data_IF_263052285043
#
_entry.id   IF_263052285043
#
_cell.length_a   1.000
_cell.length_b   1.000
_cell.length_c   1.000
_cell.angle_alpha   90.00
_cell.angle_beta   90.00
_cell.angle_gamma   90.00
#
_symmetry.space_group_name_H-M   'P 1'
#
loop_
_entity.id
_entity.type
_entity.pdbx_description
1 polymer ?
#
# COMPACT_ATOMS: atom_id res chain seq x y z
N UNK A 1 -18.55 7.18 18.01
CA UNK A 1 -17.25 5.36 17.19
C UNK A 1 -15.69 5.81 17.73
N UNK A 2 -15.28 4.92 18.10
CA UNK A 2 -13.22 5.17 18.48
C UNK A 2 -13.26 5.18 16.93
N UNK A 3 -12.77 7.05 16.94
CA UNK A 3 -11.65 7.20 16.00
C UNK A 3 -10.47 6.67 15.63
N UNK A 4 -10.67 5.71 14.95
CA UNK A 4 -9.21 5.05 14.97
C UNK A 4 -7.86 5.52 14.39
N UNK A 5 -7.28 5.88 15.40
CA UNK A 5 -6.08 6.80 15.25
C UNK A 5 -5.40 6.75 14.64
N UNK A 6 -5.16 8.25 14.16
CA UNK A 6 -4.33 8.88 12.62
C UNK A 6 -3.42 8.42 12.47
N UNK A 7 -2.64 8.38 13.24
CA UNK A 7 -1.25 6.89 13.85
C UNK A 7 -1.70 5.89 13.12
N UNK A 8 -2.22 4.90 13.39
CA UNK A 8 -2.75 3.46 13.18
C UNK A 8 -3.05 3.48 11.71
N UNK A 9 -4.08 4.30 10.82
CA UNK A 9 -3.92 4.30 10.22
C UNK A 9 -2.81 4.64 9.16
N UNK A 10 -1.78 5.66 9.21
CA UNK A 10 -0.64 6.55 8.52
C UNK A 10 0.32 5.05 8.73
N UNK A 11 0.16 4.38 10.07
CA UNK A 11 1.21 3.11 9.85
C UNK A 11 0.79 2.29 9.22
N UNK A 12 -0.49 1.65 9.50
CA UNK A 12 -1.40 1.05 7.90
C UNK A 12 -1.16 1.12 6.73
N UNK A 13 -0.80 2.35 6.33
CA UNK A 13 -0.71 2.84 5.11
C UNK A 13 0.61 2.45 4.75
N UNK A 14 1.36 3.04 5.62
CA UNK A 14 2.93 3.08 5.07
C UNK A 14 3.20 1.94 5.34
N UNK A 15 2.90 0.65 6.02
CA UNK A 15 3.24 -0.74 5.61
C UNK A 15 2.63 -1.32 4.37
N UNK A 16 1.56 -0.88 3.94
CA UNK A 16 0.76 -1.37 2.73
C UNK A 16 1.66 -0.70 1.33
N UNK A 17 2.25 0.41 1.03
CA UNK A 17 3.38 1.26 0.48
C UNK A 17 4.49 0.00 0.72
N UNK A 18 4.64 -0.29 1.53
CA UNK A 18 5.93 -0.91 1.70
C UNK A 18 5.93 -2.57 0.96
N UNK A 19 4.68 -2.88 1.66
CA UNK A 19 4.47 -4.04 1.40
C UNK A 19 4.46 -4.32 -0.80
N UNK A 20 3.64 -3.18 -1.16
CA UNK A 20 3.60 -2.79 -2.37
C UNK A 20 4.74 -2.69 -3.02
N UNK A 21 6.03 -1.75 -2.72
CA UNK A 21 6.83 -2.06 -3.04
C UNK A 21 7.88 -3.04 -3.30
N UNK A 22 7.68 -4.16 -2.55
CA UNK A 22 8.24 -5.12 -2.39
C UNK A 22 7.56 -6.48 -3.21
N UNK A 23 6.46 -6.65 -3.91
CA UNK A 23 5.56 -7.07 -4.48
C UNK A 23 6.16 -6.81 -5.76
N UNK A 24 5.84 -5.52 -6.06
CA UNK A 24 6.15 -4.70 -7.12
C UNK A 24 7.72 -5.09 -7.60
N UNK A 25 8.77 -4.93 -6.93
CA UNK A 25 9.84 -5.55 -7.26
C UNK A 25 9.94 -7.16 -7.38
N UNK A 26 9.67 -7.89 -6.87
CA UNK A 26 8.93 -9.30 -6.95
C UNK A 26 8.20 -9.46 -8.23
N UNK A 27 7.83 -8.88 -8.41
CA UNK A 27 7.15 -9.23 -9.85
C UNK A 27 7.49 -8.56 -10.98
N UNK A 28 8.63 -7.72 -11.06
CA UNK A 28 9.42 -7.43 -11.60
C UNK A 28 10.70 -8.31 -12.22
N UNK A 29 11.19 -9.25 -10.95
CA UNK A 29 12.03 -10.24 -10.98
C UNK A 29 11.43 -11.19 -11.76
N UNK A 30 10.11 -11.37 -11.60
CA UNK A 30 9.11 -12.64 -12.66
C UNK A 30 9.12 -12.56 -13.81
N UNK A 31 8.40 -10.81 -14.03
CA UNK A 31 9.26 -10.16 -15.60
C UNK A 31 10.51 -11.00 -16.39
N UNK A 32 11.35 -10.77 -15.72
CA UNK A 32 12.60 -11.11 -16.19
C UNK A 32 13.12 -12.21 -16.60
N UNK A 33 12.97 -13.74 -15.85
CA UNK A 33 12.88 -14.86 -15.85
C UNK A 33 11.65 -15.53 -16.49
N UNK A 34 11.00 -14.76 -16.90
CA UNK A 34 9.70 -15.17 -18.03
C UNK A 34 8.66 -16.09 -17.26
N UNK A 35 8.40 -15.90 -15.74
CA UNK A 35 7.30 -16.32 -15.70
C UNK A 35 5.82 -15.35 -15.38
N UNK A 36 4.75 -15.62 -14.91
CA UNK A 36 3.86 -15.10 -14.86
C UNK A 36 3.66 -14.03 -13.75
N UNK A 37 3.76 -13.35 -14.07
CA UNK A 37 3.53 -11.62 -13.03
C UNK A 37 2.48 -11.13 -12.83
N UNK A 38 1.20 -11.12 -13.92
CA UNK A 38 0.44 -10.55 -13.83
C UNK A 38 -0.15 -10.24 -12.22
N UNK A 39 -0.24 -11.89 -11.79
CA UNK A 39 -0.99 -11.61 -10.29
C UNK A 39 -0.30 -10.61 -9.05
N UNK A 40 0.79 -10.63 -9.47
CA UNK A 40 1.89 -10.57 -7.79
C UNK A 40 1.98 -8.32 -8.52
N UNK A 41 1.85 -8.35 -10.06
CA UNK A 41 2.04 -6.77 -10.36
C UNK A 41 0.53 -6.30 -10.01
N UNK A 42 -0.42 -6.78 -10.11
CA UNK A 42 -1.84 -6.27 -9.46
C UNK A 42 -2.53 -5.96 -8.13
N UNK A 43 -1.65 -7.09 -7.14
CA UNK A 43 -1.38 -7.42 -6.08
C UNK A 43 -0.48 -5.78 -5.54
N UNK A 44 0.72 -5.51 -6.00
CA UNK A 44 1.29 -4.25 -5.70
C UNK A 44 0.47 -3.30 -6.09
N UNK A 45 0.03 -2.86 -7.67
CA UNK A 45 -1.06 -1.67 -7.04
C UNK A 45 -1.84 -1.87 -6.39
N UNK A 46 -2.65 -2.83 -6.19
CA UNK A 46 -3.91 -2.88 -5.06
C UNK A 46 -3.10 -2.48 -3.26
N UNK A 47 -1.99 -2.96 -3.24
CA UNK A 47 -1.05 -2.35 -2.01
C UNK A 47 -0.83 -1.08 -2.22
N UNK A 48 -0.89 -0.29 -3.18
CA UNK A 48 0.12 0.81 -3.35
C UNK A 48 -1.25 1.83 -3.46
N UNK A 49 -2.35 1.37 -4.00
CA UNK A 49 -3.69 2.10 -4.09
C UNK A 49 -4.45 2.08 -2.51
N UNK A 50 -4.13 1.01 -1.91
CA UNK A 50 -4.90 1.15 -0.49
C UNK A 50 -4.20 1.89 0.35
N UNK A 51 -2.88 1.80 0.56
CA UNK A 51 -1.79 2.58 1.31
C UNK A 51 -1.66 4.10 1.01
N UNK A 52 -1.66 4.66 -0.21
CA UNK A 52 -2.00 5.79 -0.55
C UNK A 52 -3.04 6.11 -0.39
N UNK A 53 -4.55 5.75 -0.07
CA UNK A 53 -5.56 6.10 0.29
C UNK A 53 -5.79 6.24 1.89
N UNK A 54 -5.20 5.28 2.88
CA UNK A 54 -4.98 5.37 4.22
C UNK A 54 -4.27 6.38 4.70
N UNK A 55 -2.86 6.34 4.11
CA UNK A 55 -1.90 7.78 4.29
C UNK A 55 -3.05 8.85 3.85
N UNK A 56 -4.21 9.49 2.81
CA UNK A 56 -4.41 10.47 2.57
C UNK A 56 -5.62 10.56 3.92
N UNK A 57 -6.76 9.61 3.96
CA UNK A 57 -7.37 9.59 5.12
C UNK A 57 -7.04 10.21 6.21
N UNK A 58 -5.48 9.44 6.46
CA UNK A 58 -4.63 10.10 8.06
C UNK A 58 -4.51 11.43 8.38
N UNK A 59 -3.78 12.01 6.93
CA UNK A 59 -3.74 13.14 7.00
C UNK A 59 -4.89 14.49 6.94
N UNK A 60 -5.90 13.58 5.95
CA UNK A 60 -7.32 14.64 6.50
C UNK A 60 -7.73 14.34 7.75
N UNK A 61 -8.01 13.45 8.36
CA UNK A 61 -8.13 13.11 9.63
C UNK A 61 -7.13 14.06 11.08
N UNK A 62 -5.92 14.56 10.25
CA UNK A 62 -5.24 15.31 10.97
C UNK A 62 -5.31 16.90 11.03
N UNK A 63 -5.60 17.26 9.98
CA UNK A 63 -6.27 18.22 9.67
C UNK A 63 -7.56 18.74 9.89
N UNK A 64 -8.01 18.00 10.51
CA UNK A 64 -9.31 18.66 11.22
C UNK A 64 -9.40 18.63 12.70
N UNK A 65 -7.94 18.25 13.47
CA UNK A 65 -8.01 17.93 14.60
C UNK A 65 -7.53 19.55 14.76
#
# INVERSE_FOLDING_TARGET
MNSLDWRLRLGGGLIMLGGGVFVGLYANDLRTIGQDFNHYGILALLCIWGGCDWVLKSLAQQTKN
#
